data_IF_121891470981
#
_entry.id   IF_121891470981
#
_cell.length_a   1.000
_cell.length_b   1.000
_cell.length_c   1.000
_cell.angle_alpha   90.00
_cell.angle_beta   90.00
_cell.angle_gamma   90.00
#
_symmetry.space_group_name_H-M   'P 1'
#
loop_
_entity.id
_entity.type
_entity.pdbx_description
1 polymer ?
#
# COMPACT_ATOMS: atom_id res chain seq x y z
N UNK A 1 -11.85 -17.70 14.75
CA UNK A 1 -11.32 -17.79 13.68
C UNK A 1 -11.71 -16.43 12.79
N UNK A 2 -13.02 -16.28 13.28
CA UNK A 2 -13.46 -14.95 11.91
C UNK A 2 -12.54 -13.54 12.14
N UNK A 3 -12.23 -13.06 13.23
CA UNK A 3 -11.00 -12.08 14.07
C UNK A 3 -10.16 -12.51 12.95
N UNK A 4 -9.17 -13.28 12.85
CA UNK A 4 -7.89 -14.04 11.86
C UNK A 4 -8.22 -13.70 10.80
N UNK A 5 -9.37 -14.35 10.28
CA UNK A 5 -9.11 -14.03 8.77
C UNK A 5 -9.93 -12.56 7.90
N UNK A 6 -10.31 -11.90 8.89
CA UNK A 6 -10.46 -10.13 9.03
C UNK A 6 -9.22 -9.87 8.91
N UNK A 7 -8.69 -9.72 9.83
CA UNK A 7 -7.36 -9.32 9.95
C UNK A 7 -6.59 -9.61 8.96
N UNK A 8 -6.58 -10.62 8.35
CA UNK A 8 -5.48 -11.14 7.34
C UNK A 8 -6.24 -10.58 6.24
N UNK A 9 -7.36 -9.77 5.68
CA UNK A 9 -8.01 -9.61 4.90
C UNK A 9 -7.66 -8.14 4.62
N UNK A 10 -7.33 -7.50 5.85
CA UNK A 10 -7.73 -5.96 5.90
C UNK A 10 -5.94 -6.12 5.63
N UNK A 11 -5.09 -6.86 6.14
CA UNK A 11 -3.42 -7.01 5.18
C UNK A 11 -3.51 -7.23 3.86
N UNK A 12 -4.10 -7.49 2.93
CA UNK A 12 -4.09 -8.30 2.00
C UNK A 12 -4.40 -6.65 1.40
N UNK A 13 -5.28 -6.00 1.62
CA UNK A 13 -5.44 -4.90 1.16
C UNK A 13 -5.28 -3.96 1.31
N UNK A 14 -4.83 -3.63 2.31
CA UNK A 14 -3.60 -2.28 2.69
C UNK A 14 -2.14 -2.67 1.31
N UNK A 15 -2.04 -4.23 1.34
CA UNK A 15 -0.41 -4.50 0.67
C UNK A 15 -0.97 -4.06 -0.65
N UNK A 16 -2.08 -4.59 -1.56
CA UNK A 16 -2.80 -4.28 -2.24
C UNK A 16 -2.48 -2.33 -3.08
N UNK A 17 -2.76 -1.73 -1.97
CA UNK A 17 -2.54 -0.39 -1.95
C UNK A 17 -1.24 -0.02 -1.97
N UNK A 18 -0.25 -0.29 -1.54
CA UNK A 18 1.11 0.11 -1.21
C UNK A 18 1.38 -0.53 -2.41
N UNK A 19 1.42 -1.93 -3.18
CA UNK A 19 1.50 -2.07 -4.28
C UNK A 19 1.16 -1.30 -5.82
N UNK A 20 0.10 -1.40 -5.78
CA UNK A 20 -0.44 -0.45 -6.29
C UNK A 20 0.31 0.94 -6.88
N UNK A 21 0.61 1.67 -5.44
CA UNK A 21 1.36 3.08 -5.56
C UNK A 21 2.90 3.11 -5.86
N UNK A 22 3.49 1.56 -6.31
CA UNK A 22 5.17 1.10 -6.86
C UNK A 22 4.63 1.02 -8.18
N UNK A 23 3.89 0.18 -8.61
CA UNK A 23 3.52 0.63 -10.39
C UNK A 23 3.13 1.29 -10.64
N UNK A 24 2.28 2.10 -10.17
CA UNK A 24 1.85 3.22 -11.03
C UNK A 24 2.56 4.20 -10.96
N UNK A 25 3.73 4.55 -9.98
CA UNK A 25 4.87 5.56 -9.98
C UNK A 25 6.09 5.17 -10.87
N UNK A 26 5.99 4.25 -11.21
CA UNK A 26 7.24 3.26 -12.38
C UNK A 26 6.31 3.52 -13.33
N UNK A 27 5.21 3.69 -13.87
CA UNK A 27 4.28 3.75 -15.09
C UNK A 27 4.58 5.46 -14.97
N UNK A 28 4.17 6.04 -14.70
CA UNK A 28 4.44 7.70 -14.63
C UNK A 28 5.95 8.20 -14.65
N UNK A 29 6.99 7.79 -14.26
CA UNK A 29 8.29 7.94 -14.24
C UNK A 29 8.56 7.51 -15.96
N UNK A 30 7.68 6.22 -16.37
CA UNK A 30 7.83 6.09 -17.60
C UNK A 30 7.96 6.97 -18.90
N UNK A 31 6.62 7.12 -18.39
CA UNK A 31 5.92 8.43 -19.20
C UNK A 31 6.50 9.78 -19.17
N UNK A 32 6.87 10.36 -18.53
CA UNK A 32 7.57 11.33 -18.17
C UNK A 32 8.67 11.32 -18.77
N UNK A 33 9.67 10.82 -18.85
CA UNK A 33 10.73 10.17 -19.63
C UNK A 33 10.83 10.31 -21.26
N UNK A 34 9.36 9.39 -21.67
CA UNK A 34 9.01 9.43 -22.86
C UNK A 34 8.68 10.45 -23.52
N UNK A 35 8.28 11.60 -22.93
CA UNK A 35 7.33 12.89 -23.34
C UNK A 35 8.25 14.38 -22.90
N UNK A 36 9.47 13.82 -22.58
CA UNK A 36 10.14 15.39 -21.78
C UNK A 36 10.10 16.57 -22.34
N UNK A 37 9.29 16.56 -23.55
CA UNK A 37 9.10 17.79 -24.40
C UNK A 37 7.97 18.43 -23.94
N UNK A 38 7.33 17.69 -23.22
CA UNK A 38 5.80 18.03 -22.67
C UNK A 38 5.96 18.57 -20.93
N UNK A 39 6.41 19.74 -20.87
CA UNK A 39 6.93 20.24 -19.21
C UNK A 39 5.45 20.45 -18.81
N UNK A 40 4.30 20.73 -19.23
CA UNK A 40 2.91 20.73 -18.35
C UNK A 40 2.48 18.94 -18.17
N UNK A 41 3.01 18.30 -18.99
CA UNK A 41 2.77 16.83 -18.65
C UNK A 41 3.68 16.37 -17.04
N UNK A 42 5.14 16.94 -16.96
CA UNK A 42 5.70 16.64 -15.71
C UNK A 42 4.72 17.64 -14.57
N UNK A 43 4.04 18.65 -14.68
CA UNK A 43 4.24 18.99 -13.54
C UNK A 43 2.86 18.23 -12.76
N UNK A 44 1.78 17.58 -13.87
CA UNK A 44 0.67 16.77 -13.62
C UNK A 44 1.22 15.79 -12.91
N UNK A 45 2.05 15.32 -13.72
CA UNK A 45 2.67 13.55 -12.73
C UNK A 45 3.07 13.62 -11.62
N UNK A 46 3.69 15.08 -11.56
CA UNK A 46 4.68 15.43 -9.88
C UNK A 46 2.98 15.67 -8.78
N UNK A 47 2.84 16.20 -9.89
CA UNK A 47 1.14 16.53 -8.60
C UNK A 47 0.51 15.35 -8.01
N UNK A 48 0.29 14.06 -9.17
CA UNK A 48 -0.43 12.97 -9.09
C UNK A 48 0.57 11.77 -7.89
N UNK A 49 1.94 12.04 -8.75
CA UNK A 49 2.80 11.23 -7.99
C UNK A 49 2.44 11.68 -6.49
N UNK A 50 2.61 12.88 -6.07
CA UNK A 50 3.05 13.15 -4.48
C UNK A 50 1.55 12.68 -3.75
N UNK A 51 0.25 12.88 -4.40
CA UNK A 51 -1.22 12.53 -4.03
C UNK A 51 -1.09 10.99 -3.49
N UNK A 52 -0.27 9.86 -5.04
CA UNK A 52 -0.57 8.57 -4.48
C UNK A 52 0.60 8.29 -3.22
N UNK A 53 1.93 9.06 -3.49
CA UNK A 53 2.59 8.89 -1.90
C UNK A 53 1.83 8.47 -0.55
N UNK A 54 1.42 10.44 -0.54
CA UNK A 54 0.66 10.55 0.33
C UNK A 54 -0.42 9.21 0.99
N UNK A 55 -0.88 8.66 0.17
CA UNK A 55 -2.01 7.49 0.12
C UNK A 55 -1.40 6.51 0.43
N UNK A 56 0.02 6.39 -0.08
CA UNK A 56 0.89 4.83 0.05
C UNK A 56 1.21 4.55 1.49
N UNK A 57 1.86 6.04 1.96
CA UNK A 57 2.39 6.14 3.03
C UNK A 57 1.23 5.96 4.21
N UNK A 58 0.51 6.56 4.07
CA UNK A 58 -0.72 6.21 5.25
C UNK A 58 -1.43 4.63 5.11
N UNK A 59 -1.51 4.34 4.16
CA UNK A 59 -1.80 2.55 3.55
C UNK A 59 -0.72 2.07 4.97
N UNK A 60 0.81 2.64 4.28
CA UNK A 60 1.65 1.76 5.49
C UNK A 60 2.28 1.72 6.52
N UNK A 61 1.44 2.35 7.25
CA UNK A 61 1.17 2.88 8.79
C UNK A 61 0.05 2.16 9.27
N UNK A 62 -0.85 1.76 8.20
CA UNK A 62 -2.18 1.47 8.91
C UNK A 62 -1.18 -0.68 8.42
N UNK A 63 -1.30 -0.69 7.53
CA UNK A 63 -0.10 -1.93 7.22
C UNK A 63 0.70 -2.61 8.57
N UNK A 64 1.22 -1.43 8.99
CA UNK A 64 2.42 -1.41 10.49
C UNK A 64 1.62 -2.62 11.57
N UNK A 65 0.68 -1.52 11.58
CA UNK A 65 -0.55 -1.54 12.83
C UNK A 65 -1.78 -3.39 12.86
N UNK A 66 -1.99 -2.83 10.94
CA UNK A 66 -2.48 -4.58 10.99
C UNK A 66 -2.04 -5.81 11.04
N UNK A 67 -0.30 -5.77 10.82
CA UNK A 67 0.50 -6.52 11.51
C UNK A 67 0.34 -7.09 12.46
N UNK A 68 1.04 -5.84 13.20
CA UNK A 68 0.77 -6.33 14.95
C UNK A 68 -0.45 -6.99 15.23
N UNK A 69 -1.72 -6.70 14.85
CA UNK A 69 -2.93 -6.94 15.17
C UNK A 69 -3.15 -8.88 14.34
N UNK A 70 -2.30 -8.68 13.57
CA UNK A 70 -2.50 -10.25 13.60
C UNK A 70 -1.63 -10.72 13.97
N UNK A 71 -0.40 -10.76 14.35
CA UNK A 71 0.22 -11.56 14.89
C UNK A 71 -0.29 -12.16 16.46
N UNK A 72 -0.70 -10.59 16.87
CA UNK A 72 -1.27 -10.96 18.22
C UNK A 72 -2.63 -11.98 18.08
N UNK A 73 -3.50 -12.10 16.65
CA UNK A 73 -4.66 -12.90 16.99
C UNK A 73 -4.36 -14.05 16.61
N UNK A 74 -3.03 -14.31 15.57
CA UNK A 74 -2.50 -15.58 15.50
C UNK A 74 -1.99 -16.59 16.40
N UNK A 75 -1.21 -15.33 17.31
CA UNK A 75 -0.70 -16.40 18.66
C UNK A 75 -1.49 -16.39 19.60
N UNK A 76 -2.46 -16.15 19.92
CA UNK A 76 -3.81 -16.06 20.53
C UNK A 76 -4.09 -18.12 20.24
N UNK A 77 -4.62 -17.67 19.12
CA UNK A 77 -5.47 -18.94 18.22
C UNK A 77 -4.52 -19.65 18.41
N UNK A 78 -2.72 -20.20 18.23
CA UNK A 78 -2.07 -21.04 18.79
C UNK A 78 -1.92 -21.48 20.04
N UNK A 79 -2.36 -20.73 20.59
CA UNK A 79 -2.15 -21.03 21.63
C UNK A 79 -3.64 -21.83 22.49
N UNK A 80 -4.36 -21.31 22.07
CA UNK A 80 -5.39 -22.38 22.15
C UNK A 80 -5.92 -23.81 21.79
N UNK A 81 -4.74 -23.95 20.85
CA UNK A 81 -4.80 -24.94 20.31
C UNK A 81 -3.89 -26.20 21.19
N UNK A 82 -3.57 -25.34 22.23
CA UNK A 82 -1.76 -26.26 23.05
C UNK A 82 -3.01 -26.78 24.25
#
# INVERSE_FOLDING_TARGET
>A
MPQLLRSLKCLQDLLGVVHDDYVNDNYLQQLVAAHDELPELRYEVALLRGYEQAKADGALEQLIAQWQEFNRLLNEWVEGLE
#
